data_IF_353346211503
#
_entry.id   IF_353346211503
#
_cell.length_a   1.000
_cell.length_b   1.000
_cell.length_c   1.000
_cell.angle_alpha   90.00
_cell.angle_beta   90.00
_cell.angle_gamma   90.00
#
_symmetry.space_group_name_H-M   'P 1'
#
loop_
_entity.id
_entity.type
_entity.pdbx_description
1 polymer ?
#
# COMPACT_ATOMS: atom_id res chain seq x y z
N UNK A 1 -7.91 72.18 -22.19
CA UNK A 1 -7.93 71.02 -22.77
C UNK A 1 -7.19 70.14 -22.05
N UNK A 2 -7.66 68.97 -20.91
CA UNK A 2 -7.08 68.20 -20.31
C UNK A 2 -7.48 66.36 -20.50
N UNK A 3 -6.76 66.19 -21.39
CA UNK A 3 -6.94 64.46 -21.91
C UNK A 3 -6.86 63.73 -20.44
N UNK A 4 -7.84 63.19 -20.25
CA UNK A 4 -7.90 62.13 -19.52
C UNK A 4 -7.61 60.79 -20.19
N UNK A 5 -6.85 59.85 -19.13
CA UNK A 5 -6.41 58.31 -20.14
C UNK A 5 -7.26 57.50 -18.84
N UNK A 6 -8.13 56.74 -19.57
CA UNK A 6 -8.53 55.67 -18.46
C UNK A 6 -7.75 54.02 -18.89
N UNK A 7 -7.01 53.99 -17.82
CA UNK A 7 -6.12 52.36 -18.07
C UNK A 7 -7.26 51.46 -17.47
N UNK A 8 -7.26 50.64 -18.29
CA UNK A 8 -8.38 49.45 -18.26
C UNK A 8 -7.27 48.80 -17.78
N UNK A 9 -7.80 48.47 -15.98
CA UNK A 9 -6.81 46.96 -15.19
C UNK A 9 -7.51 45.77 -16.04
N UNK A 10 -7.17 44.61 -17.32
CA UNK A 10 -7.66 44.10 -17.58
C UNK A 10 -6.87 42.87 -16.22
N UNK A 11 -8.00 43.03 -15.24
CA UNK A 11 -8.00 41.50 -14.38
C UNK A 11 -8.19 40.30 -15.02
N UNK A 12 -7.27 39.22 -15.57
CA UNK A 12 -7.36 37.73 -16.48
C UNK A 12 -7.38 36.75 -14.94
N UNK A 13 -8.89 36.61 -14.58
CA UNK A 13 -9.30 35.74 -14.06
C UNK A 13 -8.62 34.49 -14.59
N UNK A 14 -7.25 33.99 -14.24
CA UNK A 14 -6.82 32.05 -14.50
C UNK A 14 -7.76 31.61 -13.80
N UNK A 15 -9.09 31.09 -14.43
CA UNK A 15 -9.95 29.79 -14.09
C UNK A 15 -8.54 29.08 -14.13
N UNK A 16 -8.15 28.76 -12.18
CA UNK A 16 -7.84 27.83 -12.21
C UNK A 16 -8.15 26.28 -12.71
N UNK A 17 -7.82 25.77 -14.06
CA UNK A 17 -7.69 24.48 -14.28
C UNK A 17 -8.16 23.28 -12.77
N UNK A 18 -8.88 22.30 -12.58
CA UNK A 18 -8.57 21.74 -11.25
C UNK A 18 -7.51 20.76 -12.36
N UNK A 19 -6.22 21.21 -11.56
CA UNK A 19 -4.87 20.83 -11.68
C UNK A 19 -4.98 19.39 -10.97
N UNK A 20 -4.57 18.46 -11.04
CA UNK A 20 -3.79 16.84 -10.88
C UNK A 20 -3.68 17.45 -9.69
N UNK A 21 -4.12 16.77 -8.42
CA UNK A 21 -3.86 16.36 -7.19
C UNK A 21 -2.17 16.73 -7.18
N UNK A 22 -2.00 17.64 -6.37
CA UNK A 22 -0.42 18.11 -6.31
C UNK A 22 0.32 16.74 -5.32
N UNK A 23 1.41 16.05 -5.59
CA UNK A 23 1.93 14.91 -4.73
C UNK A 23 2.22 15.61 -3.41
N UNK A 24 1.72 15.01 -2.43
CA UNK A 24 2.21 15.41 -1.20
C UNK A 24 3.59 15.13 -0.74
N UNK A 25 4.19 13.88 -1.21
CA UNK A 25 5.34 13.94 -0.96
C UNK A 25 5.57 13.75 0.88
N UNK A 26 6.95 13.74 1.35
CA UNK A 26 7.22 13.61 2.90
C UNK A 26 8.50 14.48 2.94
N UNK A 27 8.22 15.34 3.62
CA UNK A 27 9.21 16.66 4.22
C UNK A 27 10.61 15.53 4.96
N UNK A 28 11.78 16.01 4.40
CA UNK A 28 13.29 15.38 5.18
C UNK A 28 12.88 14.93 6.78
N UNK A 29 12.31 15.96 7.67
CA UNK A 29 11.84 16.03 8.87
C UNK A 29 11.21 14.38 9.20
N UNK A 30 10.15 14.51 8.28
CA UNK A 30 9.80 12.55 8.47
C UNK A 30 10.56 11.68 8.44
N UNK A 31 11.84 11.37 7.65
CA UNK A 31 12.60 10.21 7.39
C UNK A 31 13.42 10.20 8.73
N UNK A 32 14.27 11.77 9.12
CA UNK A 32 14.73 11.74 10.29
C UNK A 32 14.31 11.45 11.75
N UNK A 33 13.16 11.50 11.75
CA UNK A 33 12.48 11.33 12.77
C UNK A 33 12.32 10.07 12.91
N UNK A 34 11.60 9.02 11.59
CA UNK A 34 12.03 7.64 11.52
C UNK A 34 12.83 7.34 12.26
N UNK A 35 14.34 7.42 11.32
CA UNK A 35 15.84 7.09 11.65
C UNK A 35 15.75 7.06 13.19
N UNK A 36 15.85 8.57 13.78
CA UNK A 36 15.76 8.00 15.34
C UNK A 36 14.85 7.40 16.31
N UNK A 37 13.83 6.81 15.92
CA UNK A 37 12.50 6.66 16.36
C UNK A 37 13.57 4.82 16.04
N UNK A 38 13.59 4.56 15.15
CA UNK A 38 14.45 2.81 15.00
C UNK A 38 15.50 3.06 16.05
N UNK A 39 16.38 4.29 15.70
CA UNK A 39 17.85 3.55 16.49
C UNK A 39 17.26 3.71 18.13
N UNK A 40 16.76 4.13 18.74
CA UNK A 40 15.88 3.97 20.06
C UNK A 40 15.84 2.82 20.11
N UNK A 41 14.55 2.15 19.27
CA UNK A 41 14.02 0.76 19.02
C UNK A 41 15.41 -0.04 19.40
N UNK A 42 16.46 0.06 18.35
CA UNK A 42 17.94 -1.01 18.44
C UNK A 42 18.65 -0.62 19.50
N UNK A 43 18.50 0.01 20.13
CA UNK A 43 19.40 0.52 21.18
C UNK A 43 21.20 1.01 21.16
N UNK A 44 21.79 -0.23 20.30
CA UNK A 44 22.85 -0.17 19.80
C UNK A 44 23.70 -1.01 18.43
N UNK A 45 24.30 -0.50 18.06
CA UNK A 45 24.88 -1.73 17.33
C UNK A 45 24.81 -0.76 15.29
N UNK A 46 24.93 -1.55 14.35
CA UNK A 46 25.12 -0.72 13.21
C UNK A 46 24.01 -1.19 12.49
N UNK A 47 22.97 -0.36 11.60
CA UNK A 47 21.71 -0.88 10.76
C UNK A 47 22.04 -1.28 9.60
N UNK A 48 22.17 -2.14 8.62
CA UNK A 48 22.24 -2.28 7.56
C UNK A 48 21.21 -2.91 6.72
N UNK A 49 21.03 -1.69 5.66
CA UNK A 49 19.43 -1.79 4.77
C UNK A 49 19.89 -1.78 3.40
N UNK A 50 18.89 -2.13 2.74
CA UNK A 50 19.48 -2.23 1.27
C UNK A 50 18.06 -1.99 0.39
N UNK A 51 18.30 -0.98 -0.54
CA UNK A 51 17.16 -0.46 -1.09
C UNK A 51 17.23 -1.60 -2.80
N UNK A 52 16.17 -1.55 -3.52
CA UNK A 52 15.93 -2.46 -4.61
C UNK A 52 16.92 -2.09 -5.31
N UNK A 53 16.98 -3.27 -6.28
CA UNK A 53 17.46 -3.51 -7.78
C UNK A 53 16.73 -2.79 -8.77
N UNK A 54 17.44 -2.48 -9.96
CA UNK A 54 16.54 -2.01 -11.21
C UNK A 54 15.42 -3.05 -11.49
N UNK A 55 14.18 -3.42 -11.72
CA UNK A 55 13.45 -4.97 -12.35
C UNK A 55 13.88 -4.79 -13.87
N UNK A 56 14.04 -5.80 -14.05
CA UNK A 56 14.73 -6.27 -15.24
C UNK A 56 13.58 -6.19 -16.48
N UNK A 57 12.19 -6.18 -16.24
CA UNK A 57 11.03 -6.42 -17.18
C UNK A 57 10.26 -5.00 -17.20
N UNK A 58 11.05 -4.05 -16.98
CA UNK A 58 10.53 -3.02 -17.79
C UNK A 58 9.06 -2.35 -16.92
N UNK A 59 8.92 -2.63 -15.79
CA UNK A 59 8.05 -2.07 -14.41
C UNK A 59 8.77 -1.15 -13.92
N UNK A 60 7.37 -0.18 -13.49
CA UNK A 60 7.90 0.70 -13.09
C UNK A 60 8.73 0.42 -11.31
N UNK A 61 10.21 1.09 -11.43
CA UNK A 61 10.74 1.04 -10.18
C UNK A 61 10.15 1.97 -9.31
N UNK A 62 10.14 1.04 -8.04
CA UNK A 62 9.62 0.98 -7.06
C UNK A 62 10.83 0.82 -5.89
N UNK A 63 10.75 1.41 -4.97
CA UNK A 63 12.21 1.31 -4.04
C UNK A 63 11.39 0.19 -2.88
N UNK A 64 12.31 -0.68 -1.72
CA UNK A 64 12.33 -1.13 -0.57
C UNK A 64 11.39 -0.24 0.27
N UNK A 65 9.91 -1.14 0.74
CA UNK A 65 9.57 -0.63 1.47
C UNK A 65 9.84 0.16 2.60
N UNK A 66 11.43 -0.70 3.72
CA UNK A 66 11.55 -0.57 4.73
C UNK A 66 13.20 0.84 4.54
N UNK A 67 13.57 0.44 3.48
CA UNK A 67 14.26 1.46 2.92
C UNK A 67 14.07 2.66 2.76
N UNK A 68 12.92 2.84 1.54
CA UNK A 68 12.06 4.16 1.73
C UNK A 68 11.54 4.66 2.91
N UNK A 69 11.08 3.74 3.96
CA UNK A 69 10.29 4.20 5.23
C UNK A 69 11.76 4.96 5.79
N UNK A 70 13.05 4.52 5.96
CA UNK A 70 14.08 5.37 6.32
C UNK A 70 14.53 6.41 5.85
N UNK A 71 14.70 6.57 4.29
CA UNK A 71 15.32 7.43 3.51
C UNK A 71 14.68 7.92 3.03
N UNK A 72 13.63 7.79 2.52
CA UNK A 72 12.58 9.21 1.32
C UNK A 72 13.55 8.59 -0.03
N UNK A 73 14.98 8.01 -0.21
CA UNK A 73 15.58 7.77 -1.38
C UNK A 73 14.88 6.75 -2.39
N UNK A 74 15.34 7.45 -3.68
CA UNK A 74 14.71 6.00 -4.85
C UNK A 74 15.82 6.09 -5.26
N UNK A 75 17.16 6.45 -5.29
CA UNK A 75 17.98 5.37 -6.48
C UNK A 75 17.59 4.20 -5.78
N UNK A 76 18.41 3.41 -7.32
CA UNK A 76 18.39 2.27 -7.24
C UNK A 76 19.60 1.80 -6.93
N UNK A 77 20.08 0.39 -6.19
CA UNK A 77 21.18 -0.29 -5.14
C UNK A 77 21.74 0.61 -3.96
N UNK A 78 21.01 0.99 -3.94
CA UNK A 78 20.83 1.85 -2.70
C UNK A 78 21.28 1.35 -1.04
N UNK A 79 22.35 1.66 -0.69
CA UNK A 79 22.79 0.99 1.02
C UNK A 79 22.60 2.16 1.98
N UNK A 80 21.72 1.93 3.02
CA UNK A 80 21.80 2.37 4.42
C UNK A 80 22.74 1.90 5.59
N UNK A 81 23.57 2.76 5.95
CA UNK A 81 24.43 2.32 6.90
C UNK A 81 23.65 3.48 8.40
N UNK A 82 23.44 3.20 9.00
CA UNK A 82 22.82 4.10 10.85
C UNK A 82 23.74 3.48 11.94
N UNK A 83 24.36 4.40 12.35
CA UNK A 83 24.42 3.46 14.05
C UNK A 83 23.23 3.83 14.85
N UNK A 84 23.09 2.74 15.64
CA UNK A 84 21.60 2.63 16.36
C UNK A 84 21.65 3.88 17.78
N UNK A 85 22.75 3.45 18.12
CA UNK A 85 23.27 4.51 19.07
C UNK A 85 22.77 6.23 19.18
N UNK A 86 23.38 6.78 18.19
CA UNK A 86 23.30 8.13 17.58
C UNK A 86 22.57 8.40 16.66
N UNK A 87 21.45 7.42 15.86
CA UNK A 87 20.94 7.61 14.95
C UNK A 87 21.80 8.35 13.45
N UNK A 88 22.89 7.94 13.97
CA UNK A 88 23.63 9.16 12.57
C UNK A 88 23.68 8.27 11.33
N UNK A 89 23.44 8.26 10.13
CA UNK A 89 23.23 7.49 8.74
C UNK A 89 23.57 7.88 7.47
N UNK A 90 24.26 6.99 7.00
CA UNK A 90 25.16 7.03 5.66
C UNK A 90 24.17 6.35 4.53
N UNK A 91 24.53 7.11 3.48
CA UNK A 91 24.44 6.82 2.12
C UNK A 91 24.54 6.19 1.35
N UNK A 92 24.90 5.10 1.08
CA UNK A 92 25.93 4.54 -0.20
C UNK A 92 25.21 4.76 -1.34
N UNK A 93 25.64 5.28 -2.22
CA UNK A 93 24.47 4.96 -3.72
C UNK A 93 26.15 4.68 -4.85
N UNK A 94 25.73 4.20 -5.85
CA UNK A 94 26.50 3.17 -7.30
C UNK A 94 26.99 4.65 -7.74
N UNK A 95 28.66 4.96 -8.31
CA UNK A 95 28.81 5.91 -8.93
C UNK A 95 28.37 5.99 -10.40
N UNK A 96 28.08 7.36 -10.78
CA UNK A 96 27.75 6.84 -11.83
C UNK A 96 28.60 8.37 -13.05
N UNK A 97 28.68 6.88 -14.41
CA UNK A 97 29.45 7.46 -15.42
C UNK A 97 28.15 9.54 -15.98
N UNK A 98 29.25 9.74 -17.25
CA UNK A 98 28.30 10.37 -17.65
C UNK A 98 26.89 9.85 -18.31
N UNK A 99 27.16 8.70 -18.96
CA UNK A 99 26.38 7.53 -20.01
C UNK A 99 25.40 7.25 -18.93
N UNK A 100 25.94 6.78 -17.83
CA UNK A 100 24.53 6.67 -16.49
C UNK A 100 23.93 7.48 -16.86
N UNK A 101 24.37 9.01 -16.41
CA UNK A 101 23.44 9.99 -16.27
C UNK A 101 22.68 10.62 -17.17
N UNK A 102 23.15 10.22 -18.21
CA UNK A 102 21.75 10.65 -19.26
C UNK A 102 20.97 9.66 -19.29
N UNK A 103 21.27 8.73 -18.96
CA UNK A 103 20.59 7.36 -19.16
C UNK A 103 18.88 7.73 -18.29
N UNK A 104 19.47 7.68 -16.90
CA UNK A 104 18.89 7.28 -15.85
C UNK A 104 18.70 8.78 -15.12
N UNK A 105 19.50 9.82 -14.80
CA UNK A 105 19.35 10.98 -14.50
C UNK A 105 20.20 10.85 -13.56
N UNK A 106 20.34 11.56 -12.89
CA UNK A 106 21.32 11.94 -11.30
C UNK A 106 21.03 11.20 -10.37
N UNK A 107 21.91 10.31 -9.75
CA UNK A 107 21.65 10.12 -7.91
C UNK A 107 22.04 10.97 -7.22
N UNK A 108 21.48 10.77 -5.98
CA UNK A 108 21.66 11.93 -4.61
C UNK A 108 23.19 12.19 -4.54
N UNK A 109 23.96 11.03 -4.96
CA UNK A 109 25.68 11.20 -5.05
C UNK A 109 26.10 12.15 -5.82
N UNK A 110 25.57 12.05 -7.12
CA UNK A 110 25.97 13.26 -7.81
C UNK A 110 24.87 14.63 -7.54
N UNK A 111 24.17 14.66 -6.80
CA UNK A 111 23.66 16.09 -6.25
C UNK A 111 24.14 16.72 -5.46
N UNK A 112 24.73 17.89 -5.49
CA UNK A 112 24.90 18.87 -4.05
C UNK A 112 23.80 18.45 -2.99
N UNK A 113 24.12 18.87 -1.70
CA UNK A 113 23.63 19.21 -0.53
C UNK A 113 22.55 18.16 -0.31
N UNK A 114 22.26 17.21 -0.86
CA UNK A 114 21.41 15.87 -0.23
C UNK A 114 21.47 15.52 0.97
N UNK A 115 22.98 15.58 1.46
CA UNK A 115 23.21 14.53 2.70
C UNK A 115 22.69 15.95 3.77
N UNK A 116 22.80 17.10 3.76
CA UNK A 116 22.69 18.13 4.60
C UNK A 116 21.07 18.14 4.50
N UNK A 117 19.92 18.10 3.12
CA UNK A 117 18.85 18.11 3.38
C UNK A 117 17.90 17.41 3.95
N UNK A 118 18.65 15.37 3.92
CA UNK A 118 17.83 14.46 4.27
C UNK A 118 18.32 14.13 5.69
N UNK A 119 19.30 14.99 6.36
CA UNK A 119 19.97 14.34 7.25
C UNK A 119 20.76 13.37 7.25
N UNK A 120 21.31 13.11 6.41
CA UNK A 120 23.08 12.05 6.71
C UNK A 120 23.85 12.70 6.88
N UNK A 121 24.73 11.94 7.69
CA UNK A 121 25.98 12.02 7.95
C UNK A 121 27.01 12.43 6.85
N UNK A 122 26.88 11.84 5.19
CA UNK A 122 27.13 11.44 4.49
C UNK A 122 26.54 10.78 3.34
N UNK A 123 27.03 11.34 2.10
CA UNK A 123 26.34 10.43 1.07
C UNK A 123 27.97 9.77 0.40
N UNK A 124 28.33 8.75 0.40
CA UNK A 124 29.12 7.86 -0.44
C UNK A 124 28.81 6.78 -1.27
N UNK A 125 30.09 6.82 -2.47
CA UNK A 125 29.99 6.32 -3.53
C UNK A 125 29.78 4.37 -2.82
N UNK A 126 29.04 3.30 -3.78
CA UNK A 126 29.08 2.15 -3.09
C UNK A 126 30.24 1.23 -3.03
N UNK A 127 31.00 1.69 -3.75
CA UNK A 127 32.32 0.86 -3.35
C UNK A 127 33.23 1.26 -2.19
N UNK A 128 32.72 2.10 -1.46
CA UNK A 128 33.44 2.59 0.04
C UNK A 128 32.53 1.47 1.43
N UNK A 129 31.79 0.76 0.83
CA UNK A 129 30.65 0.57 2.05
C UNK A 129 31.81 -0.38 2.72
N UNK A 130 32.70 -1.34 1.76
CA UNK A 130 33.09 -2.46 2.63
C UNK A 130 34.20 -2.20 3.65
N UNK A 131 34.91 -1.29 2.92
CA UNK A 131 36.22 -0.40 4.05
C UNK A 131 35.38 0.19 5.28
N UNK A 132 34.29 0.74 4.91
CA UNK A 132 33.37 1.76 5.80
C UNK A 132 32.81 0.86 6.88
N UNK A 133 32.64 -0.21 6.91
CA UNK A 133 31.96 -1.31 7.32
C UNK A 133 33.06 -1.85 8.53
N UNK A 134 34.27 -2.20 7.65
CA UNK A 134 35.59 -2.72 8.43
C UNK A 134 36.16 -1.83 9.48
N UNK A 135 36.02 -0.68 9.04
CA UNK A 135 36.49 0.88 10.02
C UNK A 135 35.34 0.61 11.69
N UNK A 136 34.27 0.39 11.13
CA UNK A 136 33.20 0.25 12.31
C UNK A 136 33.60 -0.93 13.18
N UNK A 137 34.36 -1.63 12.92
CA UNK A 137 34.58 -3.61 13.69
C UNK A 137 34.96 -3.00 15.23
N UNK A 138 35.25 -1.78 15.41
CA UNK A 138 35.77 -1.52 17.12
C UNK A 138 36.38 -2.60 17.74
N UNK A 139 36.87 -1.94 18.90
CA UNK A 139 37.62 -2.93 19.67
C UNK A 139 37.42 -4.57 19.97
N UNK A 140 38.06 -4.82 20.66
CA UNK A 140 37.28 -6.35 21.41
C UNK A 140 36.26 -6.83 21.67
N UNK A 141 35.71 -7.36 20.87
CA UNK A 141 33.84 -7.67 21.02
C UNK A 141 33.12 -7.93 19.84
N UNK A 142 32.38 -8.62 19.96
CA UNK A 142 30.97 -9.16 18.90
C UNK A 142 29.96 -7.61 18.84
N UNK A 143 29.95 -7.12 17.57
CA UNK A 143 29.51 -6.32 17.71
C UNK A 143 28.08 -6.53 17.26
N UNK A 144 26.75 -5.79 17.18
CA UNK A 144 25.36 -5.79 16.65
C UNK A 144 25.41 -5.72 14.87
N UNK A 145 25.03 -6.31 14.18
CA UNK A 145 25.00 -5.63 13.01
C UNK A 145 23.43 -6.29 13.06
N UNK A 146 21.99 -5.12 12.96
CA UNK A 146 21.24 -5.02 12.43
C UNK A 146 20.88 -5.27 10.89
N UNK A 147 20.01 -6.26 10.94
CA UNK A 147 19.95 -6.36 9.26
C UNK A 147 18.24 -7.08 8.71
N UNK A 148 18.27 -6.94 7.58
CA UNK A 148 16.82 -7.70 6.96
C UNK A 148 17.28 -9.67 7.06
N UNK A 149 16.66 -10.54 7.49
CA UNK A 149 16.67 -11.97 7.83
C UNK A 149 15.62 -12.31 7.51
N UNK A 150 14.35 -11.51 7.67
CA UNK A 150 13.49 -12.26 6.56
C UNK A 150 13.04 -11.94 5.07
N UNK A 151 12.32 -12.50 4.47
CA UNK A 151 11.51 -11.50 3.84
C UNK A 151 11.18 -9.79 3.46
N UNK A 152 11.54 -9.79 2.31
CA UNK A 152 10.99 -7.88 2.06
C UNK A 152 8.86 -8.21 2.27
N UNK A 153 8.79 -7.42 2.22
CA UNK A 153 7.10 -7.05 1.60
C UNK A 153 7.36 -6.18 0.43
N UNK A 154 6.48 -6.67 -0.61
CA UNK A 154 6.48 -5.76 -1.75
C UNK A 154 4.66 -4.70 -1.96
N UNK A 155 4.27 -4.00 -2.48
CA UNK A 155 3.40 -3.33 -2.84
C UNK A 155 2.12 -3.99 -2.62
N UNK A 156 1.86 -5.59 -3.38
CA UNK A 156 0.96 -6.30 -3.27
C UNK A 156 0.87 -7.64 -2.58
N UNK A 157 2.53 -7.86 -2.09
CA UNK A 157 2.57 -9.18 -1.11
C UNK A 157 3.40 -8.95 0.09
N UNK A 158 2.69 -9.29 1.41
CA UNK A 158 3.05 -9.63 2.40
C UNK A 158 4.44 -10.27 2.75
N UNK A 159 5.44 -9.97 3.90
CA UNK A 159 6.10 -10.68 4.23
C UNK A 159 5.72 -12.17 4.44
N UNK A 160 4.65 -12.63 4.87
CA UNK A 160 4.14 -13.69 4.51
C UNK A 160 3.90 -14.27 3.78
N UNK A 161 3.02 -13.63 2.70
CA UNK A 161 2.38 -14.10 1.47
C UNK A 161 4.12 -14.63 0.48
N UNK A 162 4.97 -14.02 0.51
CA UNK A 162 6.71 -13.57 0.03
C UNK A 162 7.26 -15.13 0.68
N UNK A 163 7.23 -15.21 1.97
CA UNK A 163 7.67 -16.47 2.39
C UNK A 163 6.84 -17.41 2.03
N UNK A 164 5.51 -17.69 1.60
CA UNK A 164 4.60 -18.69 1.29
C UNK A 164 5.33 -18.86 -0.28
N UNK A 165 5.13 -18.33 -1.04
CA UNK A 165 5.54 -18.31 -2.77
C UNK A 165 6.76 -18.88 -2.95
N UNK A 166 7.82 -18.44 -1.72
CA UNK A 166 9.32 -18.70 -1.81
C UNK A 166 9.55 -20.49 -1.64
N UNK A 167 8.45 -20.76 -0.29
CA UNK A 167 8.84 -22.12 0.26
C UNK A 167 7.96 -22.90 -1.18
N UNK A 168 6.83 -22.54 -1.88
CA UNK A 168 6.56 -22.97 -3.31
C UNK A 168 7.12 -22.74 -4.24
N UNK A 169 8.28 -22.10 -4.30
CA UNK A 169 9.20 -22.33 -5.40
C UNK A 169 10.84 -23.43 -4.83
N UNK A 170 11.08 -23.71 -3.63
CA UNK A 170 11.71 -24.22 -2.86
C UNK A 170 11.56 -25.99 -3.22
N UNK A 171 10.01 -26.10 -3.21
CA UNK A 171 9.74 -27.52 -3.22
C UNK A 171 9.58 -27.74 -5.08
N UNK A 172 10.31 -26.95 -5.53
CA UNK A 172 10.69 -27.43 -7.38
C UNK A 172 11.89 -27.72 -7.27
N UNK A 173 12.15 -28.73 -7.60
CA UNK A 173 13.98 -29.38 -7.61
C UNK A 173 15.07 -28.48 -8.41
N UNK A 174 13.77 -27.63 -9.26
CA UNK A 174 14.84 -26.90 -10.75
C UNK A 174 15.05 -25.31 -10.15
N UNK A 175 13.85 -25.03 -9.57
CA UNK A 175 14.28 -23.38 -8.87
C UNK A 175 14.32 -23.03 -7.78
N UNK A 176 15.15 -23.51 -6.70
CA UNK A 176 15.18 -23.77 -5.37
C UNK A 176 16.50 -22.39 -4.85
N UNK A 177 16.86 -21.68 -5.42
CA UNK A 177 17.61 -20.24 -5.40
C UNK A 177 16.67 -19.44 -3.87
N UNK A 178 18.08 -19.04 -3.38
CA UNK A 178 17.76 -18.32 -2.00
C UNK A 178 16.95 -17.08 -3.09
N UNK A 179 15.99 -16.46 -1.87
CA UNK A 179 15.63 -14.78 -2.33
C UNK A 179 16.54 -14.30 -1.91
N UNK A 180 16.78 -12.77 -2.65
CA UNK A 180 17.80 -11.95 -2.89
C UNK A 180 18.16 -11.60 -0.97
N UNK A 181 17.26 -11.48 -0.22
CA UNK A 181 17.13 -11.15 1.20
C UNK A 181 18.04 -12.26 1.74
N UNK A 182 17.62 -13.82 1.59
CA UNK A 182 17.85 -14.74 2.14
C UNK A 182 19.86 -14.67 1.69
N UNK A 183 19.90 -14.77 0.76
CA UNK A 183 21.22 -13.91 -0.32
C UNK A 183 22.38 -13.53 0.15
N UNK A 184 21.59 -12.00 0.44
CA UNK A 184 22.63 -11.15 1.47
C UNK A 184 22.68 -11.38 2.73
N UNK A 185 21.88 -12.06 3.43
CA UNK A 185 22.08 -12.48 5.32
C UNK A 185 23.34 -13.30 4.92
N UNK A 186 23.29 -14.20 4.31
CA UNK A 186 24.14 -15.05 4.06
C UNK A 186 25.77 -14.83 3.97
N UNK A 187 25.36 -13.61 3.00
CA UNK A 187 26.75 -13.25 2.44
C UNK A 187 27.43 -12.51 3.28
N UNK A 188 26.48 -12.10 4.64
CA UNK A 188 27.19 -10.47 5.22
C UNK A 188 27.78 -11.78 6.64
N UNK A 189 27.20 -12.43 6.78
CA UNK A 189 27.18 -13.79 7.59
C UNK A 189 28.73 -14.33 7.59
N UNK A 190 28.61 -14.86 6.33
CA UNK A 190 30.25 -15.24 5.92
C UNK A 190 31.12 -14.44 5.50
N UNK A 191 30.94 -12.81 5.32
CA UNK A 191 31.61 -12.20 5.01
C UNK A 191 32.52 -11.51 6.32
N UNK A 192 31.31 -11.18 7.31
CA UNK A 192 31.25 -10.34 8.78
C UNK A 192 31.20 -11.37 9.56
N UNK A 193 32.05 -12.18 9.84
CA UNK A 193 31.64 -13.25 10.78
C UNK A 193 31.95 -12.67 12.45
N UNK A 194 32.87 -11.62 12.55
CA UNK A 194 33.23 -10.72 13.63
C UNK A 194 31.02 -10.22 14.29
N UNK A 195 30.36 -9.57 13.51
CA UNK A 195 29.24 -9.39 13.77
C UNK A 195 28.33 -10.47 13.98
N UNK A 196 27.58 -9.85 15.02
CA UNK A 196 26.26 -10.74 15.56
C UNK A 196 25.16 -10.15 15.01
N UNK A 197 24.44 -10.64 13.94
CA UNK A 197 23.65 -10.63 12.71
C UNK A 197 22.27 -10.57 13.35
N UNK A 198 21.32 -9.64 13.57
CA UNK A 198 20.21 -9.30 14.45
C UNK A 198 19.22 -8.91 13.25
N UNK A 199 17.89 -9.72 13.66
CA UNK A 199 16.87 -8.66 12.17
C UNK A 199 15.96 -7.77 12.95
N UNK A 200 16.22 -6.39 11.96
CA UNK A 200 15.83 -5.29 12.12
C UNK A 200 14.44 -5.42 11.98
N UNK A 201 13.66 -6.08 11.47
CA UNK A 201 12.71 -6.04 10.48
C UNK A 201 11.31 -5.91 11.59
N UNK A 202 11.65 -6.54 12.84
CA UNK A 202 10.65 -6.00 14.30
C UNK A 202 10.73 -5.03 14.42
N UNK A 203 11.68 -4.29 14.92
CA UNK A 203 11.57 -2.58 15.12
C UNK A 203 10.95 -1.95 14.10
N UNK A 204 11.64 -2.27 12.72
CA UNK A 204 10.79 -1.76 11.60
C UNK A 204 9.43 -1.53 11.68
N UNK A 205 8.67 -2.93 11.50
CA UNK A 205 6.91 -3.22 12.32
C UNK A 205 6.63 -1.70 12.39
N UNK A 206 6.92 -2.05 13.87
CA UNK A 206 6.79 -1.56 14.83
C UNK A 206 6.24 0.09 14.33
N UNK A 207 7.14 0.53 14.24
CA UNK A 207 7.43 1.82 13.97
C UNK A 207 5.62 2.28 12.62
N UNK A 208 5.77 1.23 11.40
CA UNK A 208 4.86 0.99 10.56
C UNK A 208 3.71 0.98 10.93
N UNK A 209 3.09 0.49 11.65
CA UNK A 209 2.05 -0.14 11.76
C UNK A 209 1.03 1.19 12.54
N UNK A 210 2.07 2.23 13.21
CA UNK A 210 0.88 3.22 13.80
C UNK A 210 1.44 4.82 12.41
N UNK A 211 0.84 5.20 11.66
CA UNK A 211 0.82 5.90 10.89
C UNK A 211 1.11 7.47 10.91
N UNK A 212 1.93 8.08 10.67
CA UNK A 212 2.48 9.32 11.40
C UNK A 212 1.22 10.41 10.83
N UNK A 213 1.00 11.37 11.12
CA UNK A 213 -0.15 12.78 10.20
C UNK A 213 0.32 12.81 9.40
N UNK A 214 1.25 12.54 8.38
CA UNK A 214 1.41 12.99 6.44
C UNK A 214 0.86 11.53 6.04
N UNK A 215 1.56 10.40 6.66
CA UNK A 215 0.89 9.34 6.06
C UNK A 215 -0.23 9.15 6.13
N UNK A 216 -1.24 10.00 7.26
CA UNK A 216 -2.71 9.56 6.92
C UNK A 216 -3.13 10.45 6.21
N UNK A 217 -2.46 11.84 6.00
CA UNK A 217 -3.07 12.70 4.79
C UNK A 217 -2.78 12.11 3.50
N UNK A 218 -1.82 11.28 3.15
CA UNK A 218 -1.58 10.49 1.69
C UNK A 218 -2.80 9.73 1.87
N UNK A 219 -2.96 8.63 2.73
CA UNK A 219 -4.12 8.05 2.51
C UNK A 219 -5.37 8.66 2.78
N UNK A 220 -5.44 10.05 2.93
CA UNK A 220 -7.09 10.11 2.43
C UNK A 220 -6.90 10.89 1.36
N UNK A 221 -6.31 11.09 0.96
CA UNK A 221 -6.02 11.76 -0.92
C UNK A 221 -6.08 10.37 -1.71
N UNK A 222 -5.57 9.32 -1.57
CA UNK A 222 -5.25 7.99 -2.17
C UNK A 222 -6.69 7.32 -1.57
N UNK A 223 -7.20 7.48 -0.71
CA UNK A 223 -8.45 7.01 -0.29
C UNK A 223 -9.57 7.71 -1.01
N UNK A 224 -9.52 8.26 -1.76
CA UNK A 224 -10.77 9.70 -2.31
C UNK A 224 -10.43 9.67 -3.59
N UNK A 225 -9.27 9.62 -4.01
CA UNK A 225 -9.20 9.04 -5.50
C UNK A 225 -9.06 7.95 -5.90
N UNK A 226 -9.19 6.59 -4.96
CA UNK A 226 -9.21 5.05 -5.24
C UNK A 226 -11.30 4.88 -5.37
N UNK A 227 -11.48 5.64 -4.12
CA UNK A 227 -13.16 5.91 -4.39
C UNK A 227 -13.65 6.44 -5.82
N UNK A 228 -13.20 7.87 -6.10
CA UNK A 228 -13.84 8.16 -7.17
C UNK A 228 -13.21 6.68 -8.62
N UNK A 229 -12.55 6.54 -8.44
CA UNK A 229 -11.97 5.50 -9.81
C UNK A 229 -12.97 4.18 -10.02
N UNK A 230 -13.17 3.49 -8.56
CA UNK A 230 -14.49 2.84 -8.44
C UNK A 230 -15.88 3.27 -8.82
N UNK A 231 -15.84 4.52 -8.52
CA UNK A 231 -17.50 5.38 -8.87
C UNK A 231 -17.32 5.35 -10.54
N UNK A 232 -16.36 5.66 -11.16
CA UNK A 232 -16.22 5.75 -12.77
C UNK A 232 -16.81 4.65 -13.04
N UNK A 233 -16.07 3.31 -12.96
CA UNK A 233 -16.46 2.18 -13.29
C UNK A 233 -17.57 1.64 -12.81
N UNK A 234 -17.91 1.82 -11.55
CA UNK A 234 -20.33 1.62 -11.56
C UNK A 234 -20.83 2.09 -12.47
N UNK A 235 -20.69 3.62 -12.70
CA UNK A 235 -21.26 4.35 -13.29
C UNK A 235 -21.00 3.68 -14.92
N UNK A 236 -20.02 3.25 -15.52
CA UNK A 236 -20.16 2.82 -16.83
C UNK A 236 -20.67 1.55 -17.18
N UNK A 237 -20.78 0.69 -16.06
CA UNK A 237 -21.16 -0.98 -16.17
C UNK A 237 -22.36 -1.26 -17.03
N UNK A 238 -22.23 -1.93 -17.78
CA UNK A 238 -23.70 -2.48 -18.19
C UNK A 238 -23.22 -3.80 -19.21
N UNK A 239 -24.31 -4.51 -19.56
CA UNK A 239 -24.58 -5.75 -20.18
C UNK A 239 -23.66 -5.50 -21.42
N UNK A 240 -22.75 -6.20 -21.93
CA UNK A 240 -21.66 -6.53 -23.33
C UNK A 240 -20.51 -5.50 -23.12
N UNK A 241 -20.05 -4.97 -21.91
CA UNK A 241 -19.09 -4.35 -21.52
C UNK A 241 -17.80 -5.34 -21.06
N UNK A 242 -16.84 -5.32 -21.13
CA UNK A 242 -16.13 -6.34 -20.62
C UNK A 242 -15.51 -6.02 -19.40
N UNK A 243 -14.75 -6.86 -18.52
CA UNK A 243 -14.59 -6.53 -17.42
C UNK A 243 -13.09 -5.67 -17.61
N UNK A 244 -12.45 -5.77 -18.46
CA UNK A 244 -10.96 -4.95 -18.40
C UNK A 244 -11.56 -3.54 -18.98
N UNK A 245 -13.03 -3.53 -19.19
CA UNK A 245 -13.16 -1.61 -19.48
C UNK A 245 -13.55 -0.95 -18.36
N UNK A 246 -13.82 -1.79 -16.79
CA UNK A 246 -13.93 -1.25 -15.62
C UNK A 246 -12.33 -0.48 -15.15
N UNK A 247 -11.24 -2.07 -15.24
CA UNK A 247 -10.23 -1.72 -14.75
C UNK A 247 -9.27 -0.37 -15.55
N UNK A 248 -10.01 -0.25 -16.55
CA UNK A 248 -9.20 0.71 -17.53
C UNK A 248 -9.90 2.35 -17.08
N UNK A 249 -10.79 2.11 -16.70
CA UNK A 249 -11.79 3.63 -16.29
C UNK A 249 -11.15 3.99 -15.15
N UNK A 250 -10.83 3.32 -14.45
CA UNK A 250 -10.27 3.00 -13.12
C UNK A 250 -8.94 3.88 -13.28
N UNK A 251 -8.21 3.05 -13.60
CA UNK A 251 -7.27 3.03 -14.13
C UNK A 251 -6.39 4.63 -14.49
N UNK A 252 -7.06 4.78 -15.37
CA UNK A 252 -6.86 6.28 -16.18
C UNK A 252 -7.38 7.31 -14.88
N UNK A 253 -8.64 7.06 -14.38
CA UNK A 253 -8.97 8.20 -13.01
C UNK A 253 -7.35 8.34 -11.85
N UNK A 254 -6.74 7.42 -11.82
CA UNK A 254 -5.70 7.21 -11.08
C UNK A 254 -4.28 8.03 -11.24
N UNK A 255 -4.34 7.68 -12.69
CA UNK A 255 -3.37 7.73 -13.26
C UNK A 255 -3.41 9.35 -13.90
N UNK A 256 -4.46 9.70 -14.23
CA UNK A 256 -4.45 10.91 -14.73
C UNK A 256 -4.15 12.25 -13.15
N UNK A 257 -5.15 11.78 -12.18
CA UNK A 257 -4.68 12.26 -10.96
C UNK A 257 -3.39 12.31 -9.80
N UNK A 258 -2.31 11.97 -10.79
CA UNK A 258 -0.98 11.73 -9.92
C UNK A 258 -0.63 10.77 -9.35
N UNK A 259 -1.81 9.53 -9.42
CA UNK A 259 -1.42 8.08 -8.71
C UNK A 259 0.24 7.61 -9.64
N UNK A 260 0.58 7.29 -8.52
CA UNK A 260 2.16 6.12 -9.23
C UNK A 260 1.85 5.22 -9.61
N UNK A 261 1.24 3.98 -9.25
CA UNK A 261 1.08 2.86 -9.19
C UNK A 261 -0.34 2.14 -8.84
N UNK A 262 -0.73 1.00 -9.43
CA UNK A 262 -1.75 -0.08 -8.54
C UNK A 262 -1.05 -0.34 -7.65
N UNK A 263 -1.66 -0.35 -6.36
CA UNK A 263 -1.69 -1.06 -4.91
C UNK A 263 -1.97 -2.46 -4.97
N UNK A 264 -2.29 -2.89 -6.17
CA UNK A 264 -2.21 -4.27 -6.42
C UNK A 264 -2.71 -4.59 -8.02
N UNK A 265 -2.37 -5.67 -8.36
CA UNK A 265 -3.77 -5.99 -9.90
C UNK A 265 -5.25 -6.08 -9.49
N UNK A 266 -5.40 -5.22 -10.54
CA UNK A 266 -7.25 -5.03 -10.22
C UNK A 266 -8.04 -6.03 -10.68
N UNK A 267 -8.97 -6.38 -9.36
CA UNK A 267 -9.26 -7.47 -9.94
C UNK A 267 -11.03 -7.33 -10.63
N UNK A 268 -11.62 -8.01 -11.16
CA UNK A 268 -12.99 -7.35 -11.88
C UNK A 268 -13.75 -8.93 -12.29
N UNK A 269 -14.28 -9.14 -11.27
CA UNK A 269 -14.89 -10.53 -11.39
C UNK A 269 -16.25 -10.56 -12.01
N UNK A 270 -16.86 -11.11 -12.58
CA UNK A 270 -18.15 -11.50 -12.89
C UNK A 270 -18.87 -12.71 -13.47
N UNK A 271 -20.25 -12.99 -12.98
CA UNK A 271 -20.43 -14.57 -12.93
C UNK A 271 -19.78 -15.28 -12.17
N UNK A 272 -19.17 -16.60 -13.41
CA UNK A 272 -18.28 -17.25 -12.56
C UNK A 272 -16.94 -17.10 -11.85
N UNK A 273 -16.67 -15.48 -12.71
CA UNK A 273 -15.03 -15.08 -12.16
C UNK A 273 -15.20 -14.87 -10.63
N UNK A 274 -16.40 -14.41 -10.25
CA UNK A 274 -16.70 -13.92 -9.04
C UNK A 274 -16.31 -14.13 -7.70
N UNK A 275 -15.80 -16.03 -8.03
CA UNK A 275 -15.61 -16.72 -6.93
C UNK A 275 -13.92 -17.16 -6.77
N UNK A 276 -13.32 -16.63 -7.87
CA UNK A 276 -11.97 -16.53 -8.02
C UNK A 276 -11.36 -15.49 -7.36
N UNK A 277 -11.23 -15.39 -5.80
CA UNK A 277 -10.87 -14.25 -5.09
C UNK A 277 -9.69 -13.20 -5.83
N UNK A 278 -8.68 -13.88 -6.08
CA UNK A 278 -7.18 -12.94 -7.04
C UNK A 278 -8.12 -13.10 -8.33
N UNK A 279 -8.80 -12.95 -8.83
CA UNK A 279 -9.34 -13.01 -10.25
C UNK A 279 -8.56 -11.73 -11.04
N UNK A 280 -7.56 -12.27 -11.90
CA UNK A 280 -6.82 -10.94 -12.48
C UNK A 280 -6.70 -10.99 -14.16
N UNK A 281 -7.66 -12.16 -14.91
CA UNK A 281 -7.60 -12.38 -16.29
C UNK A 281 -8.53 -10.97 -17.01
N UNK A 282 -9.50 -10.47 -15.98
CA UNK A 282 -10.59 -9.69 -16.15
C UNK A 282 -10.95 -9.42 -17.79
N UNK A 283 -11.30 -10.49 -18.19
CA UNK A 283 -11.38 -11.10 -19.77
C UNK A 283 -13.20 -11.39 -19.92
N UNK A 284 -13.74 -11.45 -19.31
CA UNK A 284 -15.20 -12.16 -19.29
C UNK A 284 -15.82 -10.52 -19.72
N UNK A 285 -17.01 -10.90 -20.94
CA UNK A 285 -18.13 -10.15 -20.79
C UNK A 285 -19.16 -10.09 -20.09
N UNK A 286 -19.47 -8.84 -19.32
CA UNK A 286 -20.28 -8.91 -18.70
C UNK A 286 -21.83 -9.28 -19.17
N UNK A 287 -22.78 -10.14 -18.45
CA UNK A 287 -23.95 -10.59 -18.78
C UNK A 287 -24.68 -9.61 -17.51
N UNK A 288 -26.09 -9.68 -18.32
CA UNK A 288 -27.54 -9.36 -17.63
C UNK A 288 -27.76 -10.37 -16.28
N UNK A 289 -27.93 -10.14 -15.30
CA UNK A 289 -28.10 -11.17 -13.81
C UNK A 289 -26.71 -11.64 -13.54
N UNK A 290 -25.74 -11.08 -14.03
CA UNK A 290 -24.23 -11.18 -12.94
C UNK A 290 -24.32 -10.23 -12.19
N UNK A 291 -23.60 -10.33 -10.98
CA UNK A 291 -23.00 -9.15 -10.11
C UNK A 291 -21.66 -8.80 -10.87
N UNK A 292 -20.63 -7.74 -10.59
CA UNK A 292 -19.61 -7.31 -10.74
C UNK A 292 -18.55 -7.31 -9.33
N UNK A 293 -18.05 -7.90 -9.24
CA UNK A 293 -17.07 -7.93 -7.60
C UNK A 293 -15.60 -6.91 -8.33
N UNK A 294 -15.22 -5.90 -7.63
CA UNK A 294 -14.27 -5.06 -8.52
C UNK A 294 -13.36 -5.05 -6.87
N UNK A 295 -12.21 -5.25 -7.24
CA UNK A 295 -11.49 -4.68 -5.59
C UNK A 295 -10.24 -4.07 -6.79
N UNK A 296 -10.00 -3.05 -6.28
CA UNK A 296 -8.79 -2.06 -6.57
C UNK A 296 -8.57 -1.06 -6.21
N UNK A 297 -7.30 -0.74 -5.83
CA UNK A 297 -6.51 0.87 -5.66
C UNK A 297 -5.28 1.33 -5.36
N UNK A 298 -5.13 2.46 -5.49
CA UNK A 298 -3.64 3.11 -5.87
C UNK A 298 -2.65 3.06 -4.85
N UNK A 299 -1.55 2.99 -5.69
CA UNK A 299 -0.24 3.15 -4.84
C UNK A 299 0.11 4.68 -4.95
N UNK A 300 0.04 5.63 -4.07
CA UNK A 300 0.54 7.11 -3.76
C UNK A 300 1.19 7.41 -2.68
N UNK A 301 2.48 7.78 -2.91
CA UNK A 301 3.75 8.15 -2.77
C UNK A 301 3.90 7.24 -1.37
N UNK A 302 3.90 5.95 -1.60
CA UNK A 302 3.58 4.57 -1.08
C UNK A 302 2.86 3.92 -0.21
N UNK A 303 1.57 4.83 0.15
CA UNK A 303 0.82 4.36 0.70
C UNK A 303 -0.55 4.04 -0.28
N UNK A 304 -0.87 2.72 -0.25
CA UNK A 304 -1.74 1.46 -0.78
C UNK A 304 -3.17 2.10 0.37
N UNK A 305 -4.13 1.74 -0.97
CA UNK A 305 -5.61 2.00 -0.52
C UNK A 305 -6.16 0.59 -1.29
N UNK A 306 -7.10 -0.12 -0.44
CA UNK A 306 -7.82 -1.06 -0.69
C UNK A 306 -9.04 -0.95 -0.29
N UNK A 307 -10.11 -1.17 -1.49
CA UNK A 307 -11.43 -1.18 -1.95
C UNK A 307 -12.25 -2.48 -2.52
N UNK A 308 -13.51 -2.79 -1.99
CA UNK A 308 -13.97 -3.75 -2.99
C UNK A 308 -15.19 -2.86 -2.89
N UNK A 309 -15.83 -3.12 -4.10
CA UNK A 309 -17.46 -2.98 -4.30
C UNK A 309 -18.08 -4.14 -5.26
N UNK A 310 -19.24 -4.58 -4.65
CA UNK A 310 -19.82 -5.33 -5.66
C UNK A 310 -20.68 -4.72 -5.74
N UNK A 311 -21.84 -4.79 -7.35
CA UNK A 311 -23.11 -3.91 -8.17
C UNK A 311 -23.53 -4.87 -8.90
N UNK A 312 -24.80 -5.10 -9.20
CA UNK A 312 -25.56 -6.04 -10.56
C UNK A 312 -25.48 -4.89 -11.69
N UNK A 313 -24.75 -6.35 -12.67
CA UNK A 313 -23.93 -5.44 -14.21
C UNK A 313 -25.40 -4.80 -14.35
N UNK A 314 -26.74 -5.17 -14.45
CA UNK A 314 -28.00 -4.80 -14.84
C UNK A 314 -28.91 -3.82 -13.92
N UNK A 315 -28.05 -2.85 -12.86
CA UNK A 315 -28.75 -2.01 -11.92
C UNK A 315 -29.74 -2.82 -11.85
N UNK A 316 -29.94 -4.17 -11.02
CA UNK A 316 -31.09 -4.78 -10.25
C UNK A 316 -30.60 -6.05 -9.67
N UNK A 317 -30.45 -6.13 -8.49
CA UNK A 317 -30.15 -7.37 -7.50
C UNK A 317 -31.34 -8.11 -7.84
N UNK A 318 -31.08 -9.57 -7.51
CA UNK A 318 -32.29 -10.31 -7.63
C UNK A 318 -32.04 -10.75 -5.90
N UNK A 319 -33.08 -11.52 -5.60
CA UNK A 319 -33.34 -11.78 -4.03
C UNK A 319 -32.19 -12.01 -3.24
N UNK A 320 -31.95 -13.21 -3.78
CA UNK A 320 -30.88 -13.55 -2.98
C UNK A 320 -29.39 -12.78 -2.87
N UNK A 321 -28.96 -11.85 -3.98
CA UNK A 321 -27.90 -11.58 -4.44
C UNK A 321 -28.19 -9.75 -3.40
N UNK A 322 -29.22 -9.74 -3.17
CA UNK A 322 -29.79 -8.43 -2.58
C UNK A 322 -29.38 -8.82 -0.84
N UNK A 323 -30.00 -10.01 -0.16
CA UNK A 323 -30.07 -10.60 0.95
C UNK A 323 -28.68 -10.70 1.29
N UNK A 324 -27.41 -11.46 0.26
CA UNK A 324 -26.45 -11.32 0.63
C UNK A 324 -25.71 -10.18 1.04
N UNK A 325 -25.70 -8.79 0.03
CA UNK A 325 -25.11 -7.85 0.39
C UNK A 325 -25.56 -6.59 0.83
N UNK A 326 -26.86 -7.26 1.51
CA UNK A 326 -27.32 -6.32 2.84
C UNK A 326 -26.70 -6.98 4.19
N UNK A 327 -26.97 -8.62 4.12
CA UNK A 327 -25.90 -9.31 5.29
C UNK A 327 -24.16 -8.51 5.09
N UNK A 328 -23.49 -8.68 4.04
CA UNK A 328 -21.89 -8.25 4.56
C UNK A 328 -21.86 -6.71 4.46
N UNK A 329 -23.13 -5.82 3.79
CA UNK A 329 -23.02 -4.44 3.87
C UNK A 329 -23.00 -4.01 6.08
N UNK A 330 -24.02 -4.54 6.28
CA UNK A 330 -24.18 -4.73 7.93
C UNK A 330 -23.04 -5.12 8.59
N UNK A 331 -22.49 -6.48 8.63
CA UNK A 331 -21.62 -6.25 8.74
C UNK A 331 -20.20 -5.57 8.79
N UNK A 332 -20.45 -5.12 7.89
CA UNK A 332 -19.02 -4.52 7.54
C UNK A 332 -19.41 -3.28 8.72
N UNK A 333 -20.61 -2.29 8.52
CA UNK A 333 -20.46 -1.33 9.79
C UNK A 333 -20.70 -1.57 10.70
N UNK A 334 -21.14 -2.92 11.16
CA UNK A 334 -20.91 -2.74 13.05
C UNK A 334 -19.63 -3.49 12.81
N UNK A 335 -18.60 -3.68 12.21
CA UNK A 335 -17.55 -4.29 12.15
C UNK A 335 -16.62 -2.81 12.74
N UNK A 336 -16.52 -1.70 11.57
CA UNK A 336 -15.90 -0.56 11.98
C UNK A 336 -16.34 -0.02 12.82
N UNK A 337 -17.90 -0.06 12.94
CA UNK A 337 -18.33 0.67 14.36
C UNK A 337 -17.45 0.29 15.77
N UNK A 338 -17.01 -0.90 15.89
CA UNK A 338 -16.78 -1.84 16.86
C UNK A 338 -15.33 -1.45 16.45
N UNK A 339 -14.34 -0.85 16.29
CA UNK A 339 -13.15 -0.84 15.89
C UNK A 339 -12.29 0.95 16.60
N UNK A 340 -12.75 0.17 18.11
CA UNK A 340 -12.07 1.25 18.76
C UNK A 340 -10.88 1.13 19.69
N UNK A 341 -10.06 2.21 20.34
CA UNK A 341 -8.89 1.93 20.87
C UNK A 341 -8.90 1.06 22.15
N UNK A 342 -8.51 -0.09 21.91
CA UNK A 342 -8.62 -1.53 23.22
C UNK A 342 -9.52 -2.44 22.75
N UNK A 343 -10.39 -2.40 21.76
CA UNK A 343 -11.43 -3.48 21.03
C UNK A 343 -10.06 -4.26 20.39
N UNK A 344 -10.86 -5.89 19.75
CA UNK A 344 -9.82 -6.52 19.52
C UNK A 344 -10.68 -7.19 18.20
N UNK A 345 -9.88 -7.57 17.48
CA UNK A 345 -10.74 -8.47 16.26
C UNK A 345 -11.01 -9.44 16.37
N UNK A 346 -10.59 -10.57 17.60
CA UNK A 346 -11.86 -11.24 18.19
C UNK A 346 -13.17 -11.36 17.92
N UNK A 347 -13.46 -9.77 19.14
CA UNK A 347 -14.38 -9.14 19.51
C UNK A 347 -15.16 -8.88 17.85
N UNK A 348 -14.85 -8.83 16.68
CA UNK A 348 -15.38 -8.38 15.60
C UNK A 348 -15.92 -9.45 14.55
N UNK A 349 -15.13 -11.13 14.85
CA UNK A 349 -15.54 -12.21 14.49
C UNK A 349 -17.65 -12.35 15.50
N UNK A 350 -17.26 -12.09 16.52
CA UNK A 350 -18.61 -12.35 17.16
C UNK A 350 -19.52 -11.44 16.41
N UNK A 351 -19.21 -10.60 16.09
CA UNK A 351 -20.21 -9.57 15.04
C UNK A 351 -20.61 -10.47 13.98
N UNK A 352 -19.96 -10.69 13.09
CA UNK A 352 -20.07 -11.37 12.02
C UNK A 352 -21.13 -12.66 12.14
N UNK A 353 -20.32 -13.28 13.02
CA UNK A 353 -21.35 -14.56 13.40
C UNK A 353 -23.16 -14.44 13.67
N UNK A 354 -23.40 -13.44 14.49
CA UNK A 354 -24.67 -13.08 14.40
C UNK A 354 -25.35 -12.24 13.60
N UNK A 355 -24.74 -11.59 12.79
CA UNK A 355 -25.50 -11.07 11.41
C UNK A 355 -25.78 -12.32 10.48
N UNK A 356 -24.45 -13.29 9.95
CA UNK A 356 -25.04 -14.24 9.22
C UNK A 356 -25.61 -14.85 9.55
N UNK A 357 -26.20 -15.33 11.13
CA UNK A 357 -27.18 -15.84 11.15
C UNK A 357 -28.43 -15.54 11.30
N UNK A 358 -28.51 -14.06 11.37
CA UNK A 358 -29.94 -13.47 10.93
C UNK A 358 -29.85 -13.26 9.82
N UNK A 359 -29.60 -13.25 8.87
CA UNK A 359 -29.36 -13.24 7.24
C UNK A 359 -30.29 -14.63 6.19
N UNK A 360 -29.62 -16.03 7.37
CA UNK A 360 -29.73 -16.91 7.18
C UNK A 360 -28.68 -17.57 6.02
N UNK A 361 -27.01 -16.85 6.60
CA UNK A 361 -26.05 -17.20 6.25
C UNK A 361 -25.24 -18.17 7.25
N UNK A 362 -25.41 -18.82 8.09
CA UNK A 362 -24.68 -19.71 9.15
C UNK A 362 -23.36 -19.97 8.89
N UNK A 363 -23.28 -20.62 7.82
CA UNK A 363 -22.32 -21.84 7.26
C UNK A 363 -21.63 -20.41 6.44
N UNK A 364 -21.10 -19.68 6.52
CA UNK A 364 -19.82 -18.56 6.20
C UNK A 364 -19.01 -18.96 6.50
N UNK A 365 -17.80 -18.20 6.16
CA UNK A 365 -16.73 -17.67 7.51
C UNK A 365 -16.67 -16.78 7.84
N UNK A 366 -17.10 -16.64 9.13
CA UNK A 366 -17.13 -15.41 9.60
C UNK A 366 -15.86 -14.33 9.20
N UNK A 367 -16.38 -13.34 9.19
CA UNK A 367 -15.54 -11.74 8.93
C UNK A 367 -14.73 -11.28 10.25
N UNK A 368 -13.49 -10.57 10.17
CA UNK A 368 -13.23 -10.19 11.27
C UNK A 368 -13.23 -8.39 10.89
N UNK A 369 -12.64 -7.67 11.45
CA UNK A 369 -11.67 -6.79 11.19
C UNK A 369 -10.27 -7.00 10.42
N UNK A 370 -10.16 -6.83 9.06
CA UNK A 370 -9.13 -7.64 7.67
C UNK A 370 -7.97 -7.54 8.41
N UNK A 371 -6.85 -6.79 7.27
CA UNK A 371 -5.90 -6.64 7.62
C UNK A 371 -5.24 -5.31 7.12
N UNK A 372 -3.64 -5.41 8.27
CA UNK A 372 -3.35 -3.61 7.46
C UNK A 372 -3.10 -3.81 6.43
N UNK A 373 -3.23 -2.39 6.66
CA UNK A 373 -2.98 -1.59 5.21
C UNK A 373 -1.66 -0.36 5.04
N UNK A 374 -1.21 -0.43 4.14
CA UNK A 374 0.26 0.63 4.65
C UNK A 374 0.67 0.81 2.99
N UNK A 375 2.22 0.62 3.35
CA UNK A 375 3.22 0.63 2.46
C UNK A 375 2.84 -0.47 1.51
N UNK A 376 2.12 -1.58 1.76
CA UNK A 376 1.86 -3.13 1.39
C UNK A 376 0.27 -2.79 1.34
N UNK A 377 -0.13 -3.64 0.56
CA UNK A 377 -1.64 -3.92 0.73
C UNK A 377 -1.83 -4.58 2.15
N UNK A 378 -1.55 -5.38 2.21
CA UNK A 378 -0.84 -6.52 3.37
C UNK A 378 0.05 -6.14 4.18
N UNK A 379 0.27 -5.02 4.78
CA UNK A 379 1.03 -3.97 5.40
C UNK A 379 1.25 -4.93 6.81
N UNK A 380 2.19 -4.54 7.21
CA UNK A 380 3.01 -5.07 8.73
C UNK A 380 1.90 -4.80 9.99
N UNK A 381 1.94 -5.90 11.29
CA UNK A 381 1.11 -5.66 11.63
C UNK A 381 0.62 -7.01 12.58
N UNK A 382 1.08 -6.40 14.04
CA UNK A 382 0.59 -7.89 14.97
C UNK A 382 -1.13 -7.49 14.99
N UNK A 383 -2.04 -9.16 14.90
CA UNK A 383 -3.42 -9.44 14.42
C UNK A 383 -3.96 -10.03 15.78
N UNK A 384 -2.83 -9.81 16.96
CA UNK A 384 -3.19 -10.36 18.29
C UNK A 384 -3.53 -8.83 19.11
N UNK A 385 -2.78 -7.74 18.90
CA UNK A 385 -2.74 -6.83 19.48
C UNK A 385 -4.12 -5.85 19.25
N UNK A 386 -4.32 -5.39 20.54
CA UNK A 386 -5.93 -4.44 20.36
C UNK A 386 -5.55 -3.43 19.43
N UNK A 387 -6.81 -2.54 19.01
CA UNK A 387 -7.13 -1.59 18.01
C UNK A 387 -6.10 -0.56 19.06
N UNK A 388 -4.87 0.42 17.83
CA UNK A 388 -4.81 1.50 18.59
C UNK A 388 -4.62 3.21 17.71
N UNK A 389 -5.11 4.02 18.07
CA UNK A 389 -4.96 5.07 16.88
C UNK A 389 -3.62 5.37 15.89
N UNK A 390 -3.93 5.55 15.05
CA UNK A 390 -2.75 5.32 13.78
C UNK A 390 -3.04 4.05 12.72
N UNK A 391 -3.99 3.22 13.58
CA UNK A 391 -3.88 1.46 12.55
C UNK A 391 -4.90 2.01 11.28
N UNK A 392 -4.04 1.35 10.35
CA UNK A 392 -4.80 1.48 9.27
C UNK A 392 -5.36 0.00 8.79
N UNK A 393 -6.57 -0.37 8.71
CA UNK A 393 -7.11 -1.69 8.83
C UNK A 393 -8.21 -1.96 7.53
N UNK A 394 -8.42 -2.74 6.45
CA UNK A 394 -9.15 -3.22 5.61
C UNK A 394 -10.65 -4.13 6.03
N UNK A 395 -11.47 -4.03 5.99
CA UNK A 395 -12.65 -4.27 6.28
C UNK A 395 -14.03 -5.27 5.55
N UNK A 396 -13.64 -6.31 5.19
CA UNK A 396 -13.65 -6.71 3.87
C UNK A 396 -14.77 -8.07 4.17
N UNK A 397 -16.12 -8.20 4.82
CA UNK A 397 -16.89 -9.07 5.21
C UNK A 397 -16.90 -10.07 3.56
N UNK A 398 -17.00 -11.44 3.79
CA UNK A 398 -17.88 -11.78 2.38
C UNK A 398 -18.74 -12.81 2.49
N UNK A 399 -19.71 -13.17 1.73
CA UNK A 399 -20.79 -13.97 0.94
C UNK A 399 -20.68 -14.28 0.21
N UNK A 400 -20.13 -16.00 0.17
CA UNK A 400 -20.03 -16.87 -1.15
C UNK A 400 -20.96 -17.71 -1.38
N UNK A 401 -21.56 -17.79 -2.32
CA UNK A 401 -21.87 -19.14 -3.21
C UNK A 401 -21.97 -20.12 -4.22
N UNK A 402 -20.70 -20.56 -3.80
CA UNK A 402 -19.96 -20.93 -5.60
C UNK A 402 -21.09 -21.57 -6.08
N UNK A 403 -22.11 -22.38 -6.68
CA UNK A 403 -22.66 -22.96 -6.97
C UNK A 403 -23.67 -22.27 -7.71
N UNK A 404 -23.85 -20.66 -6.89
CA UNK A 404 -24.49 -20.08 -7.76
C UNK A 404 -23.85 -18.58 -8.15
N UNK A 405 -22.75 -18.48 -8.53
CA UNK A 405 -21.98 -17.86 -8.79
C UNK A 405 -22.38 -16.39 -8.47
N UNK A 406 -22.49 -16.74 -6.97
CA UNK A 406 -22.62 -15.22 -5.96
C UNK A 406 -21.39 -14.93 -4.97
N UNK A 407 -20.94 -14.09 -5.14
CA UNK A 407 -19.77 -13.51 -4.41
C UNK A 407 -20.79 -11.99 -4.13
N UNK A 408 -19.97 -11.63 -2.59
CA UNK A 408 -20.47 -10.27 -2.55
C UNK A 408 -19.30 -10.29 -1.39
N UNK A 409 -18.55 -9.09 -1.89
CA UNK A 409 -17.22 -8.47 -0.85
C UNK A 409 -17.60 -6.98 -0.69
N UNK A 410 -17.67 -6.45 0.25
CA UNK A 410 -17.98 -4.63 0.59
C UNK A 410 -16.93 -4.51 1.28
N UNK A 411 -15.76 -3.82 1.25
CA UNK A 411 -14.36 -3.49 1.60
C UNK A 411 -13.87 -2.07 2.19
N UNK A 412 -13.66 -1.17 2.91
CA UNK A 412 -13.30 -0.09 3.16
C UNK A 412 -11.93 -0.24 3.40
N UNK A 413 -11.17 0.19 3.46
CA UNK A 413 -9.41 0.80 4.23
C UNK A 413 -10.17 1.88 5.33
N UNK A 414 -9.67 1.79 6.94
CA UNK A 414 -10.48 2.46 7.76
C UNK A 414 -9.36 2.61 8.70
N UNK A 415 -8.92 4.02 9.22
CA UNK A 415 -8.33 4.27 9.66
C UNK A 415 -8.81 4.26 11.48
N UNK A 416 -8.12 3.53 12.44
CA UNK A 416 -8.28 3.47 13.61
C UNK A 416 -8.28 5.06 14.39
N UNK A 417 -9.13 5.89 15.09
CA UNK A 417 -8.60 7.00 15.73
C UNK A 417 -9.11 7.16 17.42
N UNK A 418 -9.06 8.02 17.83
CA UNK A 418 -9.14 8.07 19.34
C UNK A 418 -10.81 8.41 19.06
N UNK A 419 -11.79 8.79 18.52
CA UNK A 419 -12.78 8.90 18.14
C UNK A 419 -13.78 7.28 17.79
N UNK A 420 -14.91 7.75 16.65
CA UNK A 420 -15.13 7.15 15.66
C UNK A 420 -13.84 6.90 14.69
N UNK A 421 -13.90 5.38 13.87
CA UNK A 421 -13.40 5.30 13.27
C UNK A 421 -13.19 5.83 11.92
N UNK A 422 -12.20 5.97 10.68
CA UNK A 422 -12.65 7.53 9.66
C UNK A 422 -12.30 6.27 8.41
N UNK A 423 -13.79 6.14 7.57
CA UNK A 423 -13.36 5.65 6.11
C UNK A 423 -12.97 6.14 5.57
N UNK A 424 -11.40 6.13 5.15
CA UNK A 424 -10.59 6.42 4.38
C UNK A 424 -11.14 6.51 2.69
N UNK A 425 -11.67 5.26 2.51
CA UNK A 425 -13.02 4.76 1.09
C UNK A 425 -13.86 5.61 1.37
N UNK A 426 -14.57 6.28 1.72
CA UNK A 426 -16.12 6.96 1.87
C UNK A 426 -16.44 7.06 1.04
N UNK A 427 -15.80 7.94 -0.32
CA UNK A 427 -16.38 8.76 -1.31
C UNK A 427 -17.33 7.36 -2.48
N UNK A 428 -16.71 6.63 -1.99
CA UNK A 428 -17.23 5.35 -3.38
C UNK A 428 -18.57 4.85 -2.39
N UNK A 429 -19.76 4.82 -3.12
CA UNK A 429 -21.72 4.27 -2.33
C UNK A 429 -21.26 3.12 -2.02
N UNK A 430 -22.16 2.88 -0.77
CA UNK A 430 -22.03 1.36 -0.90
C UNK A 430 -23.42 1.14 -0.05
N UNK A 431 -24.67 2.05 0.20
CA UNK A 431 -25.59 2.14 0.70
C UNK A 431 -26.38 1.40 -0.75
N UNK A 432 -27.20 0.22 -0.95
CA UNK A 432 -27.78 -0.61 -2.29
C UNK A 432 -28.34 0.74 -3.06
N UNK A 433 -29.12 1.72 -2.43
CA UNK A 433 -29.75 2.39 -3.13
C UNK A 433 -28.79 3.70 -4.04
N UNK A 434 -27.51 4.26 -3.13
CA UNK A 434 -26.90 4.83 -3.56
C UNK A 434 -26.13 4.41 -4.94
N UNK A 435 -25.61 2.99 -5.08
CA UNK A 435 -25.18 2.24 -5.93
C UNK A 435 -25.99 2.15 -7.15
N UNK A 436 -27.43 2.08 -6.65
CA UNK A 436 -28.04 1.77 -8.21
C UNK A 436 -28.38 3.16 -8.73
N UNK A 437 -28.63 4.05 -7.51
CA UNK A 437 -28.73 5.86 -8.70
C UNK A 437 -27.94 5.77 -9.20
N UNK A 438 -26.46 5.62 -8.74
CA UNK A 438 -25.00 6.00 -9.75
C UNK A 438 -24.61 5.59 -10.97
N UNK A 439 -25.41 3.99 -10.89
CA UNK A 439 -25.30 3.44 -11.99
C UNK A 439 -26.30 3.94 -13.49
N UNK A 440 -27.76 4.37 -12.86
CA UNK A 440 -28.55 4.95 -13.30
C UNK A 440 -28.07 6.10 -14.15
N UNK A 441 -27.07 6.97 -13.74
CA UNK A 441 -26.21 8.13 -13.39
C UNK A 441 -25.73 8.29 -14.93
N UNK A 442 -25.27 7.25 -15.45
CA UNK A 442 -24.39 6.98 -16.28
C UNK A 442 -22.96 7.38 -16.55
N UNK A 443 -22.73 7.95 -14.83
CA UNK A 443 -21.21 9.08 -15.04
C UNK A 443 -21.72 10.59 -15.81
N UNK A 444 -21.97 11.20 -15.21
CA UNK A 444 -21.73 12.89 -15.40
C UNK A 444 -20.10 12.93 -16.03
N UNK A 445 -20.07 12.81 -17.43
CA UNK A 445 -18.61 13.29 -18.45
C UNK A 445 -18.49 14.63 -17.47
#
# INVERSE_FOLDING_TARGET
>A
MRRALFALACCSLLASVPGAAERLGYPASEFIARRKALGQALGSGTALMFGSTMPLNGIRFRQDNDFYYLTGNTDVNAVLVMDAATADAWLFLPAQGAREIRSDGKNWLSQGDQAKTWGFAGIQPLSELTEFLERRRGGFGQQVLWTRLSERDEVDDSRGDKGTSLARRYNNPLSGQPSEDGYRAETIRNRYPFYDLRDVVPAIDKLRVIKSAREIEVLKLNGRLSAEAIRNAIAITKPGRFEYELEAEATYHLFKNGVQGNGYPAIVGTGPNVNVWHYQDNGRQMQAGDLVVMDYGGDLDYQVIDITRTWPVSGQFDELQLRAYQCALETQKEIIAAMRPGATRKQTVEISKRIYEKYGFPDQRPASAGHFVGMSVHDVGDYTEPFRPGMVIAVEPIIEIAEKHLHVRIEDTVLVTDGEPYILSAAVPKEVDEVLALMKSGGTK
#
